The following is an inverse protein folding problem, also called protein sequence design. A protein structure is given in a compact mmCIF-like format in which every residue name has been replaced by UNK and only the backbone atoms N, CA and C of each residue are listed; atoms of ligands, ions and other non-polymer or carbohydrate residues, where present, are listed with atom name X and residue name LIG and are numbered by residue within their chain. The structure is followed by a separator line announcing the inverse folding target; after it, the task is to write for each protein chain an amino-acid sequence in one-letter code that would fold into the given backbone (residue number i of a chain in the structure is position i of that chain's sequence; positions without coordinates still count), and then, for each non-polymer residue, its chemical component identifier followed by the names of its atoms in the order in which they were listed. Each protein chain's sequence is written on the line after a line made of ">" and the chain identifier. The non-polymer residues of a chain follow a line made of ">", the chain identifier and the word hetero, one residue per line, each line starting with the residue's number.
data_IF_988422121912
#
_entry.id   IF_988422121912
#
_cell.length_a   1.000
_cell.length_b   1.000
_cell.length_c   1.000
_cell.angle_alpha   90.00
_cell.angle_beta   90.00
_cell.angle_gamma   90.00
#
_symmetry.space_group_name_H-M   'P 1'
#
loop_
_entity.id
_entity.type
_entity.pdbx_description
1 polymer ?
#
# COMPACT_ATOMS: atom_id res chain seq x y z
N UNK A 1 2.14 12.05 -15.90
CA UNK A 1 0.52 12.05 -15.80
C UNK A 1 0.02 10.65 -14.84
N UNK A 2 -1.02 11.23 -13.81
CA UNK A 2 -1.00 10.13 -12.81
C UNK A 2 -2.00 8.94 -13.34
N UNK A 3 -1.69 7.86 -12.92
CA UNK A 3 -2.86 6.80 -13.43
C UNK A 3 -3.59 6.32 -12.09
N UNK A 4 -4.56 6.32 -12.13
CA UNK A 4 -5.73 6.21 -11.41
C UNK A 4 -5.96 4.51 -10.86
N UNK A 5 -5.72 3.85 -10.04
CA UNK A 5 -5.42 2.45 -9.27
C UNK A 5 -6.24 1.83 -10.04
N UNK A 6 -7.56 2.59 -10.36
CA UNK A 6 -9.18 1.16 -10.93
C UNK A 6 -8.33 1.01 -12.15
N UNK A 7 -8.07 1.79 -13.18
CA UNK A 7 -7.33 1.64 -14.50
C UNK A 7 -6.69 0.56 -14.33
N UNK A 8 -5.69 -0.21 -13.73
CA UNK A 8 -4.86 -1.33 -13.67
C UNK A 8 -4.92 -2.32 -13.27
N UNK A 9 -6.75 -2.44 -12.75
CA UNK A 9 -7.17 -4.12 -12.26
C UNK A 9 -8.42 -4.54 -13.51
N UNK A 10 -7.90 -5.53 -14.06
CA UNK A 10 -8.95 -6.36 -14.90
C UNK A 10 -9.97 -5.74 -14.51
N UNK A 11 -11.45 -5.56 -15.55
CA UNK A 11 -12.56 -5.11 -15.01
C UNK A 11 -13.28 -4.00 -14.40
N UNK A 12 -11.62 -3.41 -13.96
CA UNK A 12 -11.34 -2.17 -12.81
C UNK A 12 -12.16 -2.80 -11.33
N UNK A 13 -11.78 -4.02 -10.81
CA UNK A 13 -12.39 -4.70 -9.74
C UNK A 13 -11.14 -4.45 -8.75
N UNK A 14 -10.68 -3.22 -8.59
CA UNK A 14 -9.81 -2.77 -7.16
C UNK A 14 -10.47 -3.28 -5.97
N UNK A 15 -9.69 -3.60 -5.11
CA UNK A 15 -10.54 -3.86 -3.96
C UNK A 15 -11.00 -2.78 -2.93
N UNK A 16 -11.98 -3.42 -2.34
CA UNK A 16 -12.71 -2.35 -1.77
C UNK A 16 -12.09 -1.51 -0.81
N UNK A 17 -11.22 -2.45 0.00
CA UNK A 17 -10.61 -1.39 1.09
C UNK A 17 -9.28 -0.30 0.82
N UNK A 18 -8.78 -0.16 -0.76
CA UNK A 18 -8.23 0.20 -1.37
C UNK A 18 -8.86 1.53 -2.23
N UNK A 19 -10.18 0.91 -2.19
CA UNK A 19 -11.21 2.42 -2.60
C UNK A 19 -11.12 3.62 -0.97
N UNK A 20 -10.74 2.67 -0.21
CA UNK A 20 -11.07 3.62 1.36
C UNK A 20 -10.03 4.31 1.67
N UNK A 21 -8.68 3.57 1.40
CA UNK A 21 -8.26 4.22 1.66
C UNK A 21 -7.46 5.79 0.51
N UNK A 22 -7.89 5.14 -0.79
CA UNK A 22 -8.19 6.82 -1.61
C UNK A 22 -8.84 7.53 -1.21
N UNK A 23 -10.32 7.01 -0.64
CA UNK A 23 -10.92 8.21 -0.34
C UNK A 23 -10.95 8.75 1.08
N UNK A 24 -10.35 8.11 2.02
CA UNK A 24 -9.80 8.82 3.04
C UNK A 24 -8.50 9.81 2.83
N UNK A 25 -7.58 9.49 2.04
CA UNK A 25 -6.19 10.86 1.67
C UNK A 25 -7.25 11.99 0.51
N UNK A 26 -8.35 11.32 -0.13
CA UNK A 26 -8.40 12.79 -1.02
C UNK A 26 -9.82 13.47 -0.27
N UNK A 27 -10.33 13.36 0.70
CA UNK A 27 -11.39 14.20 1.14
C UNK A 27 -10.88 14.84 2.51
N UNK A 28 -11.57 15.87 2.19
CA UNK A 28 -11.09 17.03 3.31
C UNK A 28 -12.42 17.39 4.48
N UNK A 29 -13.68 16.42 4.25
CA UNK A 29 -15.01 16.17 4.94
C UNK A 29 -14.45 15.99 6.24
N UNK A 30 -14.53 16.56 7.29
CA UNK A 30 -14.16 16.32 8.66
C UNK A 30 -15.19 15.09 9.00
N UNK A 31 -16.32 14.78 8.48
CA UNK A 31 -16.79 13.97 8.98
C UNK A 31 -17.04 12.47 8.16
N UNK A 32 -16.86 12.51 6.91
CA UNK A 32 -16.43 11.38 6.18
C UNK A 32 -15.16 10.70 6.39
N UNK A 33 -14.23 11.54 6.44
CA UNK A 33 -13.03 11.14 6.43
C UNK A 33 -12.56 9.83 7.86
N UNK A 34 -13.12 10.18 9.15
CA UNK A 34 -13.34 8.96 10.19
C UNK A 34 -14.10 8.07 9.46
N UNK A 35 -14.97 8.14 8.83
CA UNK A 35 -16.11 7.04 8.14
C UNK A 35 -15.27 6.26 7.28
N UNK A 36 -14.68 7.14 6.28
CA UNK A 36 -13.51 5.64 5.21
C UNK A 36 -12.46 5.23 6.41
N UNK A 37 -12.31 5.43 7.18
CA UNK A 37 -10.81 5.30 7.95
C UNK A 37 -11.90 3.80 8.51
N UNK A 38 -12.88 4.11 9.10
CA UNK A 38 -13.36 2.53 9.70
C UNK A 38 -13.63 1.43 8.46
N UNK A 39 -14.38 2.48 7.29
CA UNK A 39 -14.55 1.59 6.38
C UNK A 39 -13.26 0.83 5.95
N UNK A 40 -12.36 1.32 5.94
CA UNK A 40 -10.80 0.88 5.11
C UNK A 40 -10.26 -0.14 6.01
N UNK A 41 -10.32 -0.38 7.52
CA UNK A 41 -10.22 -1.16 8.19
C UNK A 41 -10.60 -2.32 8.29
N UNK A 42 -12.08 -2.29 7.87
CA UNK A 42 -12.96 -3.48 8.69
C UNK A 42 -12.85 -4.28 7.09
N UNK A 43 -12.58 -3.54 5.70
CA UNK A 43 -12.38 -4.39 4.26
C UNK A 43 -11.14 -5.01 4.79
N UNK A 44 -10.41 -4.24 4.52
CA UNK A 44 -8.87 -4.88 4.83
C UNK A 44 -8.34 -5.94 5.75
N UNK A 45 -9.30 -5.71 6.89
CA UNK A 45 -8.93 -6.98 8.34
C UNK A 45 -9.58 -7.93 7.84
N UNK A 46 -11.19 -8.15 6.63
CA UNK A 46 -10.95 -9.32 5.91
C UNK A 46 -10.26 -9.96 4.93
N UNK A 47 -9.16 -9.37 4.45
CA UNK A 47 -7.97 -9.65 3.80
C UNK A 47 -6.57 -9.82 4.47
N UNK A 48 -6.89 -10.23 5.74
CA UNK A 48 -5.41 -9.99 6.96
C UNK A 48 -4.74 -9.14 6.58
N UNK A 49 -4.84 -8.09 5.71
CA UNK A 49 -3.92 -6.81 5.22
C UNK A 49 -3.46 -6.00 6.58
N UNK A 50 -2.60 -5.89 6.73
CA UNK A 50 -2.08 -4.63 7.98
C UNK A 50 -1.24 -3.05 6.66
N UNK A 51 -1.81 -2.54 6.95
CA UNK A 51 -1.51 -0.83 6.33
C UNK A 51 -2.14 0.37 6.81
N UNK A 52 -2.19 1.26 6.72
CA UNK A 52 -2.55 2.30 7.38
C UNK A 52 -3.03 3.21 6.35
N UNK A 53 -3.73 4.45 6.69
CA UNK A 53 -4.21 5.39 5.90
C UNK A 53 -3.26 6.17 5.77
N UNK A 54 -2.18 6.45 6.60
CA UNK A 54 -1.54 7.32 6.67
C UNK A 54 -0.24 6.98 6.00
N UNK A 55 0.00 5.86 5.39
CA UNK A 55 1.18 4.90 4.52
C UNK A 55 0.93 6.26 2.76
N UNK A 56 2.32 6.59 2.92
CA UNK A 56 2.49 7.46 1.42
C UNK A 56 2.39 6.39 0.35
N UNK A 57 1.27 5.97 -0.40
CA UNK A 57 1.79 5.62 -1.85
C UNK A 57 1.54 6.30 -3.02
N UNK A 58 1.99 6.55 -4.19
CA UNK A 58 1.89 7.08 -5.12
C UNK A 58 0.70 6.14 -6.34
N UNK A 59 0.19 7.31 -6.94
CA UNK A 59 -0.62 6.71 -7.84
C UNK A 59 -0.73 5.31 -8.71
N UNK A 60 -1.65 4.74 -9.42
CA UNK A 60 -1.10 3.31 -9.92
C UNK A 60 -0.97 2.06 -9.26
N UNK A 61 -1.66 2.06 -8.31
CA UNK A 61 -0.87 0.73 -6.95
C UNK A 61 -1.90 -0.28 -7.52
N UNK A 62 -1.30 -1.05 -7.75
CA UNK A 62 -1.90 -2.92 -7.87
C UNK A 62 -1.54 -4.22 -7.13
N UNK A 63 -2.60 -3.99 -6.28
CA UNK A 63 -2.35 -5.51 -5.07
C UNK A 63 -2.71 -6.64 -6.21
N UNK A 64 -1.84 -7.68 -6.17
CA UNK A 64 -1.70 -9.06 -6.91
C UNK A 64 -2.42 -9.71 -5.77
N UNK A 65 -3.64 -10.67 -6.18
CA UNK A 65 -4.21 -11.28 -4.57
C UNK A 65 -4.20 -11.13 -3.55
N UNK A 66 -4.83 -9.79 -3.69
CA UNK A 66 -4.53 -8.78 -1.72
C UNK A 66 -5.07 -9.59 -0.98
N UNK A 67 -3.98 -10.27 -0.62
CA UNK A 67 -4.02 -11.18 0.99
C UNK A 67 -2.89 -10.88 1.26
N UNK A 68 -3.30 -11.09 2.78
CA UNK A 68 -1.71 -11.48 3.76
C UNK A 68 -0.63 -10.59 3.14
N UNK A 69 -0.99 -9.01 3.55
CA UNK A 69 0.07 -8.49 2.85
C UNK A 69 0.12 -7.21 4.31
N UNK A 70 1.66 -7.31 4.32
CA UNK A 70 2.20 -6.21 5.50
C UNK A 70 2.89 -4.92 5.19
N UNK A 71 2.31 -3.92 5.10
CA UNK A 71 3.05 -2.86 4.99
C UNK A 71 3.24 -1.96 6.12
N UNK A 72 4.38 -1.53 6.63
CA UNK A 72 4.78 -0.88 7.96
C UNK A 72 4.20 0.75 7.39
N UNK A 73 3.51 1.28 8.54
CA UNK A 73 2.93 2.92 8.50
C UNK A 73 3.69 3.86 7.81
N UNK A 74 5.33 3.77 8.16
CA UNK A 74 6.42 4.91 7.11
C UNK A 74 6.74 4.18 6.24
N UNK A 75 6.36 3.25 5.58
CA UNK A 75 7.03 2.90 4.05
C UNK A 75 6.59 3.59 3.18
N UNK A 76 7.42 3.59 2.03
CA UNK A 76 6.86 4.99 0.99
C UNK A 76 7.26 4.07 -0.03
N UNK A 77 5.98 4.44 -1.06
CA UNK A 77 6.02 3.17 -1.98
C UNK A 77 5.40 4.48 -3.20
N UNK A 78 6.58 4.44 -4.58
CA UNK A 78 5.85 4.88 -5.66
C UNK A 78 5.11 5.02 -6.29
N UNK A 79 4.94 5.67 -7.52
CA UNK A 79 3.68 5.12 -8.74
C UNK A 79 3.84 3.77 -9.59
N UNK A 80 2.60 3.49 -9.79
CA UNK A 80 2.07 2.12 -10.48
C UNK A 80 3.06 1.14 -9.86
N UNK A 81 3.18 0.80 -8.91
CA UNK A 81 3.43 -0.61 -8.36
C UNK A 81 3.10 -1.72 -8.16
N UNK A 82 3.23 -2.84 -8.22
CA UNK A 82 2.45 -4.09 -8.08
C UNK A 82 3.14 -5.04 -6.70
N UNK A 83 2.13 -5.05 -5.74
CA UNK A 83 2.40 -6.03 -4.62
C UNK A 83 1.23 -6.87 -4.60
N UNK A 84 2.23 -7.97 -4.24
CA UNK A 84 1.30 -8.98 -4.71
C UNK A 84 1.07 -9.68 -3.01
N UNK A 85 0.28 -10.85 -3.57
CA UNK A 85 0.38 -11.75 -1.78
C UNK A 85 1.27 -12.11 -1.02
N UNK A 86 0.66 -11.57 0.36
CA UNK A 86 2.43 -12.55 1.20
C UNK A 86 3.37 -11.60 1.20
N UNK A 87 3.45 -10.08 0.73
CA UNK A 87 4.38 -9.15 0.87
C UNK A 87 4.29 -8.75 2.03
N UNK A 88 5.92 -8.72 2.73
CA UNK A 88 6.17 -7.96 3.97
C UNK A 88 7.03 -6.54 3.60
N UNK A 89 6.46 -5.71 3.77
CA UNK A 89 7.32 -4.59 3.93
C UNK A 89 7.23 -3.87 5.37
N UNK A 90 8.71 -4.26 6.08
CA UNK A 90 8.68 -4.59 7.35
C UNK A 90 9.70 -2.99 7.88
N UNK A 91 10.19 -2.79 9.20
CA UNK A 91 10.59 -2.05 10.03
C UNK A 91 11.82 -2.47 11.05
N UNK A 92 13.13 -2.33 10.71
CA UNK A 92 14.15 -2.63 11.37
C UNK A 92 14.43 -1.81 12.46
N UNK A 93 14.69 -2.12 13.65
CA UNK A 93 14.58 -1.09 14.62
C UNK A 93 16.28 -1.02 15.29
N UNK A 94 17.35 -1.97 14.53
CA UNK A 94 18.67 -1.85 15.40
C UNK A 94 19.56 -1.84 14.21
N UNK A 95 20.88 -1.48 14.04
CA UNK A 95 22.28 -1.16 13.24
C UNK A 95 21.85 0.08 12.05
N UNK A 96 22.64 -0.32 11.15
CA UNK A 96 23.02 0.22 10.38
C UNK A 96 21.70 0.94 8.92
N UNK A 97 20.88 -0.25 9.19
CA UNK A 97 19.51 -0.47 7.99
C UNK A 97 18.28 -0.12 9.15
N UNK A 98 18.43 0.48 10.72
CA UNK A 98 17.16 1.08 11.03
C UNK A 98 16.47 1.89 10.08
N UNK A 99 14.78 1.39 10.30
CA UNK A 99 13.93 2.28 9.36
C UNK A 99 12.99 1.43 8.64
N UNK A 100 12.78 2.00 7.26
CA UNK A 100 11.45 1.45 6.74
C UNK A 100 11.65 1.36 5.19
N UNK A 101 11.34 0.67 4.68
CA UNK A 101 11.71 0.45 2.85
C UNK A 101 10.97 2.05 2.26
N UNK A 102 11.89 2.32 1.00
CA UNK A 102 11.14 3.09 0.18
C UNK A 102 11.55 2.47 -0.84
N UNK A 103 10.52 2.34 -1.65
CA UNK A 103 10.11 1.99 -2.80
C UNK A 103 10.13 2.60 -4.31
N UNK A 104 10.79 2.88 -4.97
CA UNK A 104 10.71 3.89 -6.60
C UNK A 104 9.51 3.47 -6.96
N UNK A 105 9.49 4.11 -8.67
CA UNK A 105 8.54 4.01 -9.20
C UNK A 105 8.26 2.97 -10.02
N UNK A 106 6.94 2.02 -10.64
CA UNK A 106 7.10 0.99 -11.18
C UNK A 106 7.51 -0.44 -10.94
N UNK A 107 7.92 -0.59 -9.30
CA UNK A 107 8.48 -1.72 -8.83
C UNK A 107 7.18 -2.77 -8.53
N UNK A 108 7.88 -4.01 -9.31
CA UNK A 108 7.15 -5.24 -8.81
C UNK A 108 7.63 -5.83 -8.21
N UNK A 109 6.80 -6.06 -6.87
CA UNK A 109 7.29 -6.61 -5.51
C UNK A 109 6.64 -8.01 -5.61
N UNK A 110 7.12 -9.33 -5.78
CA UNK A 110 6.57 -10.52 -5.97
C UNK A 110 5.44 -11.49 -5.20
N UNK A 111 5.19 -12.19 -5.04
CA UNK A 111 4.23 -13.36 -3.91
C UNK A 111 5.43 -13.74 -3.15
N UNK A 112 5.01 -12.84 -1.69
CA UNK A 112 5.58 -13.61 -0.44
C UNK A 112 7.22 -13.08 -0.24
N UNK A 113 7.63 -11.97 -0.98
CA UNK A 113 8.77 -11.20 -1.16
C UNK A 113 8.61 -10.69 0.31
N UNK A 114 10.03 -10.27 1.08
CA UNK A 114 10.11 -9.45 2.26
C UNK A 114 11.15 -8.94 1.85
N UNK A 115 10.88 -7.29 2.77
CA UNK A 115 11.89 -6.32 2.43
C UNK A 115 11.69 -5.22 3.79
N UNK A 116 12.50 -5.80 4.56
CA UNK A 116 13.06 -5.02 5.95
C UNK A 116 14.01 -4.42 6.29
N UNK A 117 13.81 -2.95 6.83
CA UNK A 117 15.01 -2.04 7.25
C UNK A 117 14.35 -0.63 6.44
N UNK A 118 16.11 0.05 6.56
CA UNK A 118 15.77 1.63 5.65
C UNK A 118 16.44 0.75 4.21
N UNK A 119 16.04 0.33 3.48
CA UNK A 119 16.91 0.43 1.79
C UNK A 119 15.69 0.93 0.85
N UNK A 120 16.24 1.19 -0.07
CA UNK A 120 16.02 1.86 -1.28
C UNK A 120 15.81 1.10 -2.73
N UNK A 121 14.96 0.83 -3.21
CA UNK A 121 14.59 -0.29 -4.06
C UNK A 121 14.10 1.05 -5.10
N UNK A 122 14.78 0.59 -6.32
CA UNK A 122 14.96 1.89 -7.20
C UNK A 122 13.83 1.52 -8.32
N UNK A 123 13.73 2.29 -9.12
CA UNK A 123 12.46 2.52 -9.91
C UNK A 123 12.21 1.58 -11.12
N UNK A 124 11.94 1.03 -11.22
CA UNK A 124 11.67 -0.43 -12.15
C UNK A 124 12.11 -1.71 -11.60
#
# INVERSE_FOLDING_TARGET
>A
MMINDKIRYPNGKMPIFQKYYRKYNLTHNVVLKPLYKVLFVFFRNRRFIEMSVDTKIGDGLYFGHAYAITINPKTIIGKNCNIHKGVTLGQENRGGRKGTPIIGNEVWIGINSTIVGHVHIGDD
#
